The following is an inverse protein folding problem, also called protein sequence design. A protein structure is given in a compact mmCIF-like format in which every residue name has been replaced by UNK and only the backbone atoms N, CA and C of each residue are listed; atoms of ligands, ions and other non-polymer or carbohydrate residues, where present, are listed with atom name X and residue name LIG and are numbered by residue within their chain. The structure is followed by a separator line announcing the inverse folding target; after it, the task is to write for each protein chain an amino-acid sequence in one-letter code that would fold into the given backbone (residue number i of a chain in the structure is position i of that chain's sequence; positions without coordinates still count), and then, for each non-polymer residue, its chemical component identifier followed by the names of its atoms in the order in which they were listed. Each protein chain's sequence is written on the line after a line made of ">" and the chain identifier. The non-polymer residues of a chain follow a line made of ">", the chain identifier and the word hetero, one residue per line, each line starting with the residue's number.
data_IF_285403174948
#
_entry.id   IF_285403174948
#
_cell.length_a   1.000
_cell.length_b   1.000
_cell.length_c   1.000
_cell.angle_alpha   90.00
_cell.angle_beta   90.00
_cell.angle_gamma   90.00
#
_symmetry.space_group_name_H-M   'P 1'
#
loop_
_entity.id
_entity.type
_entity.pdbx_description
1 polymer ?
#
# COMPACT_ATOMS: atom_id res chain seq x y z
N UNK A 1 -19.78 10.37 11.68
CA UNK A 1 -19.87 10.69 13.04
C UNK A 1 -20.90 9.38 13.90
N UNK A 2 -21.98 8.70 13.10
CA UNK A 2 -22.64 7.98 13.81
C UNK A 2 -22.41 7.02 13.75
N UNK A 3 -21.50 6.55 12.92
CA UNK A 3 -20.58 5.06 12.74
C UNK A 3 -19.51 4.80 13.94
N UNK A 4 -18.79 5.59 14.15
CA UNK A 4 -17.37 5.86 14.91
C UNK A 4 -18.12 5.80 16.07
N UNK A 5 -18.73 7.33 16.49
CA UNK A 5 -19.87 7.02 17.87
C UNK A 5 -20.55 5.63 18.46
N UNK A 6 -21.16 5.09 17.58
CA UNK A 6 -21.63 3.25 17.63
C UNK A 6 -20.03 2.56 18.02
N UNK A 7 -19.47 2.74 17.22
CA UNK A 7 -17.68 1.47 17.35
C UNK A 7 -17.44 1.74 18.82
N UNK A 8 -17.10 3.33 19.35
CA UNK A 8 -16.36 3.74 20.40
C UNK A 8 -17.59 3.43 21.90
N UNK A 9 -18.60 3.54 21.81
CA UNK A 9 -20.12 3.09 22.85
C UNK A 9 -20.24 1.86 22.60
N UNK A 10 -20.04 0.66 21.63
CA UNK A 10 -20.30 -0.09 21.92
C UNK A 10 -18.92 -1.57 22.52
N UNK A 11 -17.83 0.04 22.10
CA UNK A 11 -16.25 -0.78 22.85
C UNK A 11 -16.51 -0.58 24.33
N UNK A 12 -16.85 0.48 24.84
CA UNK A 12 -17.05 0.66 26.17
C UNK A 12 -17.73 0.27 26.89
N UNK A 13 -19.52 0.10 26.27
CA UNK A 13 -20.02 -1.21 26.73
C UNK A 13 -20.01 -2.31 27.31
N UNK A 14 -18.85 -3.02 26.22
CA UNK A 14 -18.68 -4.63 26.51
C UNK A 14 -17.42 -4.50 26.57
N UNK A 15 -16.24 -3.72 27.30
CA UNK A 15 -15.37 -3.16 27.73
C UNK A 15 -14.24 -4.49 26.37
N UNK A 16 -14.25 -4.03 25.18
CA UNK A 16 -13.37 -5.05 24.47
C UNK A 16 -13.00 -3.60 23.62
N UNK A 17 -11.59 -3.64 22.96
CA UNK A 17 -11.31 -3.09 22.01
C UNK A 17 -11.56 -3.57 20.60
N UNK A 18 -12.53 -2.22 20.02
CA UNK A 18 -13.07 -2.76 18.29
C UNK A 18 -12.24 -1.09 17.81
N UNK A 19 -12.24 -1.58 16.58
CA UNK A 19 -11.37 -1.16 15.50
C UNK A 19 -12.22 -0.86 14.15
N UNK A 20 -12.22 0.56 13.77
CA UNK A 20 -12.98 1.07 12.52
C UNK A 20 -11.99 0.89 11.08
N UNK A 21 -12.12 0.79 10.32
CA UNK A 21 -11.67 1.32 9.36
C UNK A 21 -12.35 1.67 7.94
N UNK A 22 -12.75 3.42 8.17
CA UNK A 22 -13.63 4.10 7.76
C UNK A 22 -12.68 3.90 6.36
N UNK A 23 -13.73 4.33 4.81
CA UNK A 23 -13.29 3.74 3.29
C UNK A 23 -13.74 5.60 3.04
N UNK A 24 -12.63 6.12 2.31
CA UNK A 24 -12.85 7.40 1.93
C UNK A 24 -13.55 6.99 0.42
N UNK A 25 -14.69 7.38 -0.19
CA UNK A 25 -15.28 6.57 -1.80
C UNK A 25 -16.50 7.40 -2.45
N UNK A 26 -16.72 8.81 -1.27
CA UNK A 26 -17.71 9.28 -1.72
C UNK A 26 -18.22 10.54 -2.86
N UNK A 27 -18.86 10.68 -3.51
CA UNK A 27 -18.66 12.02 -4.65
C UNK A 27 -18.06 12.79 -4.68
N UNK A 28 -17.85 13.45 -3.06
CA UNK A 28 -18.02 14.78 -2.92
C UNK A 28 -16.33 14.71 -2.51
N UNK A 29 -16.06 13.84 -2.77
CA UNK A 29 -14.00 13.18 -2.26
C UNK A 29 -13.41 13.82 -3.80
N UNK A 30 -14.17 13.13 -5.02
CA UNK A 30 -14.06 13.30 -6.32
C UNK A 30 -13.81 15.00 -6.76
N UNK A 31 -14.99 15.47 -6.53
CA UNK A 31 -15.33 16.86 -7.05
C UNK A 31 -14.35 17.76 -6.29
N UNK A 32 -13.50 18.89 -7.67
CA UNK A 32 -12.58 19.15 -6.76
C UNK A 32 -12.74 20.20 -5.99
N UNK A 33 -14.20 20.96 -6.25
CA UNK A 33 -15.16 22.10 -5.88
C UNK A 33 -15.25 21.77 -4.22
N UNK A 34 -15.49 20.44 -3.85
CA UNK A 34 -15.69 20.01 -2.48
C UNK A 34 -14.79 19.09 -1.91
N UNK A 35 -13.45 18.92 -2.38
CA UNK A 35 -12.65 17.82 -1.36
C UNK A 35 -12.15 18.48 -0.37
N UNK A 36 -11.20 19.47 -0.18
CA UNK A 36 -10.76 20.15 0.90
C UNK A 36 -11.70 20.40 1.75
N UNK A 37 -12.52 20.87 1.89
CA UNK A 37 -13.47 20.98 3.23
C UNK A 37 -13.77 19.81 3.42
N UNK A 38 -14.28 18.79 2.74
CA UNK A 38 -14.48 17.47 2.95
C UNK A 38 -13.12 15.90 3.81
N UNK A 39 -12.21 16.58 2.80
CA UNK A 39 -11.05 16.09 3.43
C UNK A 39 -10.71 16.31 5.17
N UNK A 40 -10.79 18.24 5.66
CA UNK A 40 -10.91 18.75 6.36
C UNK A 40 -11.40 18.26 7.70
N UNK A 41 -13.04 18.12 7.13
CA UNK A 41 -13.97 17.54 7.89
C UNK A 41 -13.75 15.94 8.42
N UNK A 42 -13.34 15.18 7.57
CA UNK A 42 -13.41 13.53 7.55
C UNK A 42 -11.93 13.84 8.71
N UNK A 43 -10.94 14.06 8.18
CA UNK A 43 -9.54 14.63 9.45
C UNK A 43 -10.36 14.92 10.58
N UNK A 44 -10.46 16.18 11.16
CA UNK A 44 -11.65 16.50 12.10
C UNK A 44 -12.74 15.45 12.99
N UNK A 45 -13.40 14.29 12.18
CA UNK A 45 -14.13 13.70 12.63
C UNK A 45 -12.93 12.64 12.96
N UNK A 46 -12.24 11.32 12.50
CA UNK A 46 -11.48 10.88 12.89
C UNK A 46 -10.44 11.25 13.73
N UNK A 47 -9.91 12.33 14.00
CA UNK A 47 -8.93 12.94 14.99
C UNK A 47 -9.66 12.73 16.00
N UNK A 48 -11.20 13.24 16.31
CA UNK A 48 -11.78 12.40 17.86
C UNK A 48 -12.04 10.82 17.89
N UNK A 49 -11.79 9.62 17.19
CA UNK A 49 -12.00 8.80 17.57
C UNK A 49 -10.46 7.88 17.31
N UNK A 50 -9.54 8.82 17.07
CA UNK A 50 -8.29 8.55 17.05
C UNK A 50 -7.99 7.29 17.24
N UNK A 51 -8.48 6.41 18.55
CA UNK A 51 -7.64 5.66 19.68
C UNK A 51 -8.54 3.96 18.44
N UNK A 52 -9.76 4.43 17.77
CA UNK A 52 -9.88 3.39 17.49
C UNK A 52 -10.25 3.15 15.89
N UNK A 53 -9.42 4.38 15.05
CA UNK A 53 -9.38 4.15 13.99
C UNK A 53 -8.17 3.13 13.34
N UNK A 54 -8.13 2.21 12.85
CA UNK A 54 -7.27 1.39 12.92
C UNK A 54 -6.63 1.91 11.25
N UNK A 55 -7.32 1.83 10.28
CA UNK A 55 -6.84 2.40 8.86
C UNK A 55 -7.39 3.43 8.24
N UNK A 56 -7.42 4.17 7.51
CA UNK A 56 -8.61 4.17 6.49
C UNK A 56 -8.10 3.91 5.05
N UNK A 57 -9.33 3.93 4.84
CA UNK A 57 -9.36 3.15 3.41
C UNK A 57 -9.82 3.92 2.39
N UNK A 58 -9.39 3.42 0.85
CA UNK A 58 -9.65 4.32 -0.30
C UNK A 58 -10.84 3.35 -1.78
N UNK A 59 -11.90 3.79 -1.36
CA UNK A 59 -12.77 3.31 -3.05
C UNK A 59 -12.39 3.76 -3.59
N UNK A 60 -11.84 3.14 -5.07
CA UNK A 60 -11.37 4.21 -6.39
C UNK A 60 -12.67 3.32 -7.35
N UNK A 61 -13.02 2.17 -7.20
CA UNK A 61 -14.15 1.92 -8.04
C UNK A 61 -15.24 2.54 -7.54
N UNK A 62 -16.12 3.55 -6.71
CA UNK A 62 -16.95 4.40 -6.44
C UNK A 62 -16.71 5.72 -6.57
N UNK A 63 -15.13 6.09 -6.76
CA UNK A 63 -15.01 7.14 -7.20
C UNK A 63 -14.62 7.48 -9.11
N UNK A 64 -14.53 5.98 -9.30
CA UNK A 64 -14.22 5.75 -10.54
C UNK A 64 -15.50 6.17 -11.23
N UNK A 65 -16.34 5.46 -10.50
CA UNK A 65 -17.92 5.30 -11.07
C UNK A 65 -19.14 6.54 -11.20
N UNK A 66 -18.43 7.66 -10.50
CA UNK A 66 -18.43 8.75 -11.01
C UNK A 66 -19.12 9.72 -11.81
N UNK A 67 -17.52 9.25 -12.70
CA UNK A 67 -17.46 9.61 -13.95
C UNK A 67 -17.51 8.76 -14.80
N UNK A 68 -18.42 7.33 -14.47
CA UNK A 68 -18.58 6.25 -15.68
C UNK A 68 -17.06 5.99 -16.09
N UNK A 69 -16.25 5.89 -15.78
CA UNK A 69 -14.80 5.15 -15.54
C UNK A 69 -14.99 3.75 -15.08
N UNK A 70 -14.26 3.03 -16.20
CA UNK A 70 -13.78 1.53 -15.58
C UNK A 70 -12.54 1.68 -15.83
N UNK A 71 -11.78 1.22 -15.08
CA UNK A 71 -10.14 1.11 -15.93
C UNK A 71 -10.15 0.01 -16.17
N UNK A 72 -9.33 -0.29 -16.96
CA UNK A 72 -8.57 -1.37 -17.54
C UNK A 72 -7.49 -2.32 -17.00
N UNK A 73 -7.61 -3.48 -16.74
CA UNK A 73 -6.52 -4.51 -16.91
C UNK A 73 -4.59 -3.72 -17.26
N UNK A 74 -4.58 -3.08 -18.09
CA UNK A 74 -3.42 -2.60 -18.60
C UNK A 74 -3.16 -1.51 -17.86
N UNK A 75 -3.69 -0.89 -16.98
CA UNK A 75 -3.90 0.81 -15.96
C UNK A 75 -3.50 0.17 -14.62
N UNK A 76 -2.76 0.82 -13.64
CA UNK A 76 -2.72 0.88 -12.70
C UNK A 76 -3.90 2.34 -12.22
N UNK A 77 -4.54 2.36 -11.32
CA UNK A 77 -5.44 3.36 -10.58
C UNK A 77 -4.55 4.95 -10.73
N UNK A 78 -3.18 4.87 -10.87
CA UNK A 78 -2.34 5.58 -11.03
C UNK A 78 -2.93 6.24 -12.25
N UNK A 79 -2.59 6.03 -13.20
CA UNK A 79 -3.26 6.25 -14.29
C UNK A 79 -4.63 6.63 -14.93
N UNK A 80 -5.22 6.48 -13.81
CA UNK A 80 -6.86 7.32 -13.55
C UNK A 80 -6.26 8.40 -12.82
N UNK A 81 -6.04 9.95 -13.62
CA UNK A 81 -5.69 10.71 -13.22
C UNK A 81 -6.52 11.47 -12.06
N UNK A 82 -7.91 11.50 -12.34
CA UNK A 82 -9.00 11.69 -11.31
C UNK A 82 -8.54 11.30 -10.09
N UNK A 83 -8.54 9.92 -10.01
CA UNK A 83 -8.90 9.01 -8.92
C UNK A 83 -7.28 9.10 -8.46
N UNK A 84 -6.23 9.01 -9.20
CA UNK A 84 -4.95 9.20 -8.69
C UNK A 84 -4.82 10.61 -7.95
N UNK A 85 -5.12 11.78 -7.91
CA UNK A 85 -5.52 13.10 -7.19
C UNK A 85 -6.20 13.02 -5.83
N UNK A 86 -7.57 12.24 -6.11
CA UNK A 86 -8.02 12.15 -4.70
C UNK A 86 -7.05 11.55 -3.62
N UNK A 87 -6.35 9.94 -4.15
CA UNK A 87 -5.49 9.33 -3.57
C UNK A 87 -4.16 10.44 -2.98
N UNK A 88 -3.32 11.09 -3.57
CA UNK A 88 -2.68 11.89 -2.98
C UNK A 88 -2.67 13.03 -2.60
N UNK A 89 -4.68 13.26 -2.55
CA UNK A 89 -4.94 14.50 -1.57
C UNK A 89 -5.22 13.76 -0.41
N UNK A 90 -5.78 12.53 -0.53
CA UNK A 90 -6.17 11.53 0.95
C UNK A 90 -4.69 11.47 1.65
N UNK A 91 -3.68 10.98 1.08
CA UNK A 91 -2.18 10.70 2.29
C UNK A 91 -1.65 12.25 2.07
N UNK A 92 -2.11 13.25 1.81
CA UNK A 92 -1.10 14.75 1.98
C UNK A 92 -2.10 14.81 3.43
N UNK A 93 -3.14 14.87 3.56
CA UNK A 93 -4.35 15.34 4.56
C UNK A 93 -4.49 14.32 5.31
N UNK A 94 -4.14 12.94 5.62
CA UNK A 94 -4.71 12.18 6.11
C UNK A 94 -3.16 10.95 6.80
N UNK A 95 -2.21 11.09 5.85
CA UNK A 95 -1.23 9.60 5.51
C UNK A 95 0.55 10.47 6.28
N UNK A 96 -0.34 11.79 7.19
CA UNK A 96 1.14 12.23 7.45
C UNK A 96 2.13 11.39 8.64
N UNK A 97 3.20 11.63 8.70
CA UNK A 97 4.48 10.83 9.00
C UNK A 97 4.99 11.87 10.25
N UNK A 98 3.98 12.98 10.90
CA UNK A 98 4.69 13.62 11.89
C UNK A 98 3.69 13.63 12.78
N UNK A 99 3.14 12.46 13.47
CA UNK A 99 2.26 11.86 14.57
C UNK A 99 0.50 12.59 14.58
N UNK A 100 0.57 13.60 12.94
CA UNK A 100 -0.95 13.82 12.93
C UNK A 100 -1.95 12.70 11.84
N UNK A 101 -1.25 11.99 11.46
CA UNK A 101 -1.72 11.24 10.18
C UNK A 101 -1.94 9.78 11.03
N UNK A 102 -2.66 9.21 10.11
CA UNK A 102 -3.44 7.75 10.09
C UNK A 102 -2.55 7.28 9.42
N UNK A 103 -2.92 5.66 9.16
CA UNK A 103 -2.54 4.68 8.26
C UNK A 103 -3.80 4.99 6.77
N UNK A 104 -2.89 5.03 5.70
CA UNK A 104 -4.25 4.74 4.98
C UNK A 104 -3.95 3.68 3.91
N UNK A 105 -4.65 2.80 3.30
CA UNK A 105 -4.33 1.60 2.39
C UNK A 105 -4.79 1.77 1.17
N UNK A 106 -3.99 0.98 -0.01
CA UNK A 106 -4.15 1.16 -1.21
C UNK A 106 -5.65 0.61 -1.77
N UNK A 107 -6.32 1.32 -2.37
CA UNK A 107 -7.76 0.44 -3.23
C UNK A 107 -7.37 -0.75 -3.73
N UNK A 108 -8.49 -1.37 -4.13
CA UNK A 108 -9.17 -2.91 -4.74
C UNK A 108 -7.84 -2.95 -6.27
N UNK A 109 -7.39 -3.97 -6.70
CA UNK A 109 -6.99 -4.57 -8.05
C UNK A 109 -8.17 -5.36 -8.07
N UNK A 110 -8.57 -5.15 -9.88
CA UNK A 110 -9.89 -5.28 -9.83
C UNK A 110 -9.98 -6.73 -10.20
N UNK A 111 -8.84 -7.37 -10.93
CA UNK A 111 -8.84 -8.41 -11.95
C UNK A 111 -8.27 -9.33 -11.26
N UNK A 112 -8.66 -11.26 -11.74
CA UNK A 112 -8.50 -12.15 -11.50
C UNK A 112 -8.85 -12.77 -11.88
N UNK A 113 -8.52 -12.45 -13.36
CA UNK A 113 -8.84 -13.74 -14.76
C UNK A 113 -8.43 -13.22 -15.93
N UNK A 114 -8.01 -14.00 -16.74
CA UNK A 114 -7.59 -13.77 -18.33
C UNK A 114 -8.47 -13.64 -19.44
N UNK A 115 -8.50 -12.53 -19.92
CA UNK A 115 -8.89 -12.46 -21.19
C UNK A 115 -7.59 -11.86 -21.90
N UNK A 116 -7.68 -11.77 -23.13
CA UNK A 116 -6.65 -11.06 -23.99
C UNK A 116 -6.39 -9.61 -23.68
N UNK A 117 -5.45 -9.31 -23.92
CA UNK A 117 -4.08 -8.41 -23.29
C UNK A 117 -4.08 -7.40 -24.59
N UNK A 118 -4.14 -6.43 -24.52
CA UNK A 118 -3.59 -5.12 -25.71
C UNK A 118 -2.58 -4.69 -25.59
N UNK A 119 -1.93 -4.94 -24.26
CA UNK A 119 -0.60 -4.11 -24.33
C UNK A 119 0.36 -5.38 -23.91
N UNK A 120 1.92 -4.90 -23.95
CA UNK A 120 2.66 -5.67 -23.66
C UNK A 120 3.00 -5.82 -21.87
N UNK A 121 2.87 -7.05 -21.57
CA UNK A 121 3.73 -7.26 -20.16
C UNK A 121 5.01 -6.15 -19.51
N UNK A 122 4.69 -5.60 -18.33
CA UNK A 122 5.87 -4.76 -17.74
C UNK A 122 6.40 -5.56 -16.99
N UNK A 123 6.21 -6.97 -16.45
CA UNK A 123 6.91 -7.68 -15.54
C UNK A 123 8.05 -8.34 -15.94
N UNK A 124 9.25 -7.52 -15.43
CA UNK A 124 10.64 -8.14 -16.22
C UNK A 124 11.22 -9.45 -16.23
N UNK A 125 11.46 -9.93 -16.93
CA UNK A 125 11.69 -11.71 -17.16
C UNK A 125 12.99 -12.18 -16.17
N UNK A 126 14.15 -11.21 -16.34
CA UNK A 126 15.16 -11.46 -15.79
C UNK A 126 15.39 -11.95 -14.34
N UNK A 127 14.61 -11.64 -13.54
CA UNK A 127 14.64 -12.15 -12.30
C UNK A 127 14.23 -13.14 -12.03
N UNK A 128 13.64 -13.76 -12.72
CA UNK A 128 12.48 -14.82 -12.93
C UNK A 128 13.15 -16.05 -13.43
N UNK A 129 13.88 -15.67 -14.45
CA UNK A 129 15.00 -16.37 -15.21
C UNK A 129 16.38 -17.15 -14.03
N UNK A 130 16.62 -15.84 -13.41
CA UNK A 130 17.82 -16.43 -12.50
C UNK A 130 17.70 -17.13 -11.13
N UNK A 131 15.96 -17.17 -11.50
CA UNK A 131 15.07 -18.53 -10.41
C UNK A 131 14.54 -19.18 -10.83
N UNK A 132 14.69 -20.00 -12.24
CA UNK A 132 14.39 -20.90 -12.56
C UNK A 132 12.73 -20.85 -12.51
N UNK A 133 12.32 -19.69 -12.85
CA UNK A 133 10.66 -19.05 -12.40
C UNK A 133 10.03 -18.62 -13.51
N UNK A 134 10.11 -19.08 -14.43
CA UNK A 134 9.52 -18.48 -15.86
C UNK A 134 8.38 -19.31 -16.26
N UNK A 135 7.74 -20.49 -15.17
CA UNK A 135 6.49 -20.23 -15.46
C UNK A 135 5.50 -20.05 -14.89
N UNK A 136 5.93 -19.29 -13.35
CA UNK A 136 5.66 -18.30 -11.98
C UNK A 136 5.47 -16.78 -13.18
N UNK A 137 5.91 -16.69 -13.63
CA UNK A 137 6.21 -15.53 -14.63
C UNK A 137 5.15 -15.29 -15.39
N UNK A 138 4.77 -16.45 -16.24
CA UNK A 138 3.23 -16.68 -16.94
C UNK A 138 2.40 -16.51 -16.50
N UNK A 139 2.40 -16.94 -15.42
CA UNK A 139 1.30 -17.61 -14.95
C UNK A 139 0.67 -16.12 -13.92
N UNK A 140 1.67 -15.32 -13.37
CA UNK A 140 1.30 -13.98 -13.00
C UNK A 140 0.95 -12.58 -14.03
N UNK A 141 1.07 -13.11 -15.47
CA UNK A 141 0.53 -12.43 -16.13
C UNK A 141 -0.39 -12.47 -16.75
N UNK A 142 -0.70 -14.17 -16.54
CA UNK A 142 -2.06 -14.72 -17.20
C UNK A 142 -2.98 -14.04 -16.18
N UNK A 143 -3.20 -14.00 -14.94
CA UNK A 143 -4.23 -14.19 -13.71
C UNK A 143 -3.74 -12.34 -13.82
N UNK A 144 -3.66 -12.13 -14.13
CA UNK A 144 -3.57 -10.33 -14.09
C UNK A 144 -2.89 -9.90 -12.90
N UNK A 145 -1.56 -10.51 -12.24
CA UNK A 145 -1.09 -10.26 -11.04
C UNK A 145 0.37 -9.18 -11.52
N UNK A 146 0.64 -9.00 -12.23
CA UNK A 146 1.58 -7.91 -12.91
C UNK A 146 1.08 -6.54 -12.46
N UNK A 147 -0.33 -6.30 -12.92
CA UNK A 147 -0.96 -5.26 -12.89
C UNK A 147 -1.00 -4.51 -11.16
N UNK A 148 -1.49 -6.05 -10.35
CA UNK A 148 -1.26 -5.78 -9.35
C UNK A 148 0.08 -6.02 -8.20
N UNK A 149 1.39 -6.43 -8.45
CA UNK A 149 2.79 -6.07 -8.58
C UNK A 149 2.89 -4.04 -8.91
N UNK A 150 2.44 -3.83 -9.86
CA UNK A 150 2.47 -2.51 -10.51
C UNK A 150 1.72 -2.20 -9.83
N UNK A 151 0.68 -1.84 -9.18
CA UNK A 151 -0.07 -1.07 -8.28
C UNK A 151 0.55 -0.79 -6.88
N UNK A 152 0.82 -2.47 -6.16
CA UNK A 152 1.44 -2.15 -4.91
C UNK A 152 2.46 -1.25 -4.57
N UNK A 153 3.71 -1.97 -5.62
CA UNK A 153 4.89 -0.49 -5.76
C UNK A 153 4.06 0.55 -5.73
N UNK A 154 3.32 0.81 -6.63
CA UNK A 154 2.93 2.59 -6.50
C UNK A 154 2.45 2.92 -5.28
N UNK A 155 1.69 2.21 -4.68
CA UNK A 155 0.98 2.49 -3.25
C UNK A 155 2.04 2.46 -2.37
N UNK A 156 2.79 2.02 -2.04
CA UNK A 156 4.20 2.31 -1.47
C UNK A 156 4.95 3.43 -1.75
N UNK A 157 4.69 3.91 -2.95
CA UNK A 157 6.00 5.04 -3.34
C UNK A 157 5.20 6.61 -3.14
N UNK A 158 3.64 6.09 -2.97
CA UNK A 158 2.67 7.48 -3.00
C UNK A 158 2.09 7.23 -1.46
N UNK A 159 3.14 6.71 -0.39
CA UNK A 159 2.55 6.71 0.89
C UNK A 159 1.93 5.97 1.43
N UNK A 160 1.20 4.77 0.90
CA UNK A 160 -0.12 4.06 1.31
C UNK A 160 1.11 2.69 1.82
N UNK A 161 -0.02 2.41 2.82
CA UNK A 161 0.63 0.57 3.66
C UNK A 161 -0.54 0.22 3.22
N UNK A 162 0.15 -1.36 2.92
CA UNK A 162 -1.11 -2.00 2.35
C UNK A 162 -1.91 -2.41 1.26
N UNK A 163 -2.71 -3.10 1.03
CA UNK A 163 -3.63 -2.98 -0.35
C UNK A 163 -4.73 -3.89 0.20
N UNK A 164 -6.08 -3.82 -0.09
CA UNK A 164 -7.17 -4.04 0.00
C UNK A 164 -7.22 -5.27 -1.29
N UNK A 165 -7.65 -6.78 -0.55
CA UNK A 165 -7.29 -8.02 -1.67
C UNK A 165 -8.60 -7.91 -1.96
N UNK A 166 -9.22 -8.47 -2.97
CA UNK A 166 -10.71 -9.09 -3.24
C UNK A 166 -10.89 -10.87 -4.04
N UNK A 167 -9.68 -11.48 -3.95
CA UNK A 167 -9.17 -12.63 -4.29
C UNK A 167 -8.54 -13.34 -3.31
N UNK A 168 -8.45 -14.39 -3.58
CA UNK A 168 -7.49 -15.53 -2.59
C UNK A 168 -5.92 -15.30 -3.04
N UNK A 169 -5.73 -15.16 -4.73
CA UNK A 169 -5.03 -15.45 -5.37
C UNK A 169 -3.60 -13.67 -5.46
N UNK A 170 -4.42 -12.88 -5.26
CA UNK A 170 -4.17 -11.33 -4.42
C UNK A 170 -2.86 -11.78 -3.17
N UNK A 171 -3.07 -12.59 -2.05
CA UNK A 171 -2.90 -12.70 -1.02
C UNK A 171 -1.44 -13.14 -0.65
N UNK A 172 -0.80 -14.09 -1.65
CA UNK A 172 0.63 -14.16 -1.95
C UNK A 172 1.46 -13.35 -2.42
N UNK A 173 0.96 -12.45 -3.43
CA UNK A 173 1.59 -11.40 -4.15
C UNK A 173 1.31 -9.92 -3.06
N UNK A 174 0.46 -9.95 -2.16
CA UNK A 174 0.20 -8.56 -1.62
C UNK A 174 1.53 -9.35 -0.22
N UNK A 175 1.46 -10.40 0.27
CA UNK A 175 2.08 -10.79 1.46
C UNK A 175 3.64 -10.69 0.99
N UNK A 176 4.44 -11.31 -0.17
CA UNK A 176 5.52 -11.10 -0.62
C UNK A 176 5.95 -9.67 -0.79
N UNK A 177 4.80 -8.88 -1.26
CA UNK A 177 5.41 -7.36 -1.49
C UNK A 177 5.57 -6.55 -0.03
N UNK A 178 5.15 -6.97 1.03
CA UNK A 178 4.62 -6.67 2.32
C UNK A 178 6.21 -7.40 2.98
N UNK A 179 7.04 -8.30 2.69
CA UNK A 179 8.06 -8.98 3.22
C UNK A 179 9.62 -7.52 3.03
N UNK A 180 10.22 -7.39 4.26
CA UNK A 180 11.44 -6.31 4.07
C UNK A 180 12.39 -6.73 3.20
N UNK A 181 12.71 -6.43 2.20
CA UNK A 181 14.50 -6.97 1.90
C UNK A 181 15.28 -6.62 2.90
N UNK A 182 16.69 -7.34 2.86
CA UNK A 182 17.38 -7.18 3.50
C UNK A 182 18.03 -5.83 3.31
N UNK A 183 18.01 -5.51 2.13
CA UNK A 183 18.91 -4.54 2.36
C UNK A 183 18.22 -2.91 3.10
N UNK A 184 16.99 -2.46 2.50
CA UNK A 184 16.04 -2.01 3.54
C UNK A 184 15.85 -1.68 4.88
N UNK A 185 16.07 -3.28 5.63
CA UNK A 185 16.22 -3.40 6.65
C UNK A 185 17.32 -2.46 7.38
N UNK A 186 18.89 -3.11 6.54
CA UNK A 186 20.09 -2.68 7.04
C UNK A 186 20.03 -0.72 7.08
N UNK A 187 19.16 -0.65 6.22
CA UNK A 187 19.77 0.76 5.72
C UNK A 187 18.83 1.72 6.71
N UNK A 188 17.61 0.97 7.46
CA UNK A 188 16.31 1.42 8.17
C UNK A 188 17.04 1.66 9.21
N UNK A 189 17.69 0.50 9.85
CA UNK A 189 18.71 -0.04 11.50
C UNK A 189 19.56 1.02 11.54
N UNK A 190 20.37 1.63 10.38
CA UNK A 190 21.17 2.29 10.38
C UNK A 190 21.07 3.67 10.10
N UNK A 191 19.62 4.22 9.57
CA UNK A 191 19.29 5.50 10.01
C UNK A 191 19.25 5.99 11.22
N UNK A 192 18.20 4.97 11.82
CA UNK A 192 17.68 5.13 13.27
C UNK A 192 18.92 5.07 14.55
N UNK A 193 20.06 4.01 14.06
CA UNK A 193 21.25 4.07 14.53
C UNK A 193 21.95 5.83 14.72
N UNK A 194 21.61 6.22 14.00
CA UNK A 194 22.66 7.60 13.83
C UNK A 194 21.41 8.68 14.43
N UNK A 195 22.38 9.71 15.00
CA UNK A 195 21.92 10.87 15.50
C UNK A 195 21.58 12.25 14.39
N UNK A 196 22.27 12.21 13.62
CA UNK A 196 22.75 12.91 12.58
C UNK A 196 23.37 12.73 11.19
N UNK A 197 23.48 13.23 10.52
CA UNK A 197 24.13 13.48 9.07
C UNK A 197 23.60 12.40 7.90
N UNK A 198 24.37 11.77 6.88
CA UNK A 198 24.13 11.47 5.62
C UNK A 198 25.96 10.41 5.48
N UNK A 199 25.86 9.47 4.61
CA UNK A 199 26.25 7.91 5.01
C UNK A 199 26.45 7.38 3.49
N UNK A 200 26.98 6.94 3.10
CA UNK A 200 26.85 5.84 1.85
C UNK A 200 26.04 4.30 2.56
N UNK A 201 25.01 4.08 2.02
CA UNK A 201 24.61 2.29 2.48
C UNK A 201 25.61 1.61 2.57
N UNK A 202 25.03 0.54 3.67
CA UNK A 202 26.35 -0.80 3.58
C UNK A 202 26.45 -1.10 2.89
N UNK A 203 25.26 -1.41 1.87
CA UNK A 203 25.47 -1.83 0.21
C UNK A 203 26.32 -1.17 -1.00
N UNK A 204 26.26 0.52 -0.60
CA UNK A 204 26.99 1.28 -0.66
C UNK A 204 26.82 2.18 -2.40
N UNK A 205 25.54 1.87 -2.52
CA UNK A 205 24.69 1.87 -3.57
C UNK A 205 23.66 3.27 -3.66
N UNK A 206 23.06 3.47 -2.32
CA UNK A 206 22.71 4.83 -2.16
C UNK A 206 22.83 5.65 -1.15
N UNK A 207 22.30 6.90 -0.39
CA UNK A 207 22.70 7.33 0.70
C UNK A 207 21.71 7.04 2.17
N UNK A 208 22.16 7.18 2.70
CA UNK A 208 21.37 6.96 4.10
C UNK A 208 21.34 8.41 4.74
N UNK A 209 20.25 9.26 4.84
CA UNK A 209 20.57 10.18 5.96
C UNK A 209 19.76 10.35 7.10
N UNK A 210 19.89 10.33 8.14
CA UNK A 210 19.60 10.27 9.82
C UNK A 210 17.94 10.69 9.50
N UNK A 211 18.23 11.90 9.55
CA UNK A 211 16.94 13.38 9.48
C UNK A 211 15.44 12.79 8.73
N UNK A 212 16.07 12.96 6.98
CA UNK A 212 14.69 12.68 6.16
C UNK A 212 14.48 11.70 5.73
N UNK A 213 15.22 10.63 6.07
CA UNK A 213 14.82 9.07 6.03
C UNK A 213 13.99 8.55 7.70
N UNK A 214 14.18 9.08 8.63
CA UNK A 214 13.91 8.42 9.47
C UNK A 214 12.41 8.05 9.44
N UNK A 215 10.89 9.23 9.20
CA UNK A 215 10.03 8.44 9.16
C UNK A 215 9.56 7.44 8.19
N UNK A 216 10.77 7.04 7.34
CA UNK A 216 10.75 5.72 6.54
C UNK A 216 11.07 4.60 6.75
N UNK A 217 12.19 4.61 7.76
CA UNK A 217 12.90 4.11 8.60
C UNK A 217 12.38 3.73 9.66
N UNK A 218 11.65 4.19 10.43
CA UNK A 218 10.90 3.50 11.37
C UNK A 218 9.52 3.01 10.82
N UNK A 219 8.76 2.75 9.51
CA UNK A 219 7.31 1.98 8.67
C UNK A 219 8.47 1.11 8.48
N UNK A 220 9.94 0.47 7.58
CA UNK A 220 10.53 -0.40 7.23
C UNK A 220 10.76 -1.30 8.82
N UNK A 221 11.18 -1.03 9.88
CA UNK A 221 11.49 -1.59 11.17
C UNK A 221 9.80 -2.40 11.60
N UNK A 222 8.77 -1.14 11.74
CA UNK A 222 7.50 -1.59 12.00
C UNK A 222 7.11 -3.17 11.14
N UNK A 223 7.09 -2.99 9.69
CA UNK A 223 6.84 -3.63 8.71
C UNK A 223 7.71 -5.19 8.85
N UNK A 224 8.98 -4.92 9.34
CA UNK A 224 9.75 -5.78 9.16
C UNK A 224 9.40 -6.70 11.04
N UNK A 225 9.09 -6.10 11.83
CA UNK A 225 8.51 -7.24 13.13
C UNK A 225 6.68 -7.85 12.22
N UNK A 226 6.45 -7.48 11.54
CA UNK A 226 5.26 -8.15 11.16
C UNK A 226 5.28 -9.17 10.55
N UNK A 227 5.91 -8.89 8.69
CA UNK A 227 6.10 -9.40 7.87
C UNK A 227 8.01 -10.46 8.04
N UNK A 228 8.45 -9.97 8.63
CA UNK A 228 10.07 -10.44 8.67
C UNK A 228 11.03 -9.77 7.63
N UNK A 229 12.24 -10.72 7.48
CA UNK A 229 13.22 -10.02 7.06
C UNK A 229 13.43 -11.09 6.19
N UNK A 230 13.66 -10.56 4.70
CA UNK A 230 14.15 -11.61 3.76
C UNK A 230 15.80 -12.08 3.79
N UNK A 231 16.59 -12.78 3.87
CA UNK A 231 17.63 -13.04 3.70
C UNK A 231 18.47 -12.26 2.33
N UNK A 232 19.77 -11.91 2.52
CA UNK A 232 20.17 -11.24 1.86
C UNK A 232 19.90 -11.84 0.14
N UNK A 233 19.94 -13.24 -0.40
CA UNK A 233 20.12 -13.32 -1.49
C UNK A 233 18.21 -13.57 -1.65
N UNK A 234 17.45 -13.73 -1.12
CA UNK A 234 16.09 -13.58 -1.36
C UNK A 234 15.18 -12.74 -1.88
N UNK A 235 14.86 -12.83 -2.85
CA UNK A 235 13.87 -11.83 -3.58
C UNK A 235 12.55 -12.02 -3.75
N UNK A 236 11.79 -11.11 -4.45
CA UNK A 236 10.37 -11.45 -4.98
C UNK A 236 9.53 -12.65 -5.19
N UNK A 237 11.03 -12.92 -6.10
CA UNK A 237 10.46 -14.20 -6.94
C UNK A 237 10.45 -15.61 -6.02
N UNK A 238 11.41 -15.74 -5.48
CA UNK A 238 11.43 -16.59 -4.54
C UNK A 238 10.70 -16.74 -3.12
N UNK A 239 10.15 -15.97 -2.80
CA UNK A 239 9.19 -15.33 -1.73
C UNK A 239 7.82 -16.42 -2.50
N UNK A 240 7.33 -15.87 -3.68
CA UNK A 240 6.29 -16.08 -4.65
C UNK A 240 6.50 -17.93 -4.82
N UNK A 241 7.55 -18.48 -5.27
CA UNK A 241 7.66 -20.26 -5.59
C UNK A 241 8.16 -20.81 -4.27
N UNK A 242 8.35 -20.23 -3.47
CA UNK A 242 8.13 -21.32 -2.05
C UNK A 242 6.51 -21.80 -1.97
N UNK A 243 5.62 -20.60 -2.60
CA UNK A 243 4.05 -21.06 -1.86
C UNK A 243 4.14 -22.17 -3.79
N UNK A 244 4.54 -22.37 -4.69
CA UNK A 244 4.31 -22.81 -5.42
C UNK A 244 4.86 -24.19 -5.46
N UNK A 245 5.95 -24.73 -4.88
CA UNK A 245 6.42 -26.01 -4.28
C UNK A 245 5.48 -27.09 -3.34
N UNK A 246 3.99 -26.53 -2.99
CA UNK A 246 3.10 -27.13 -2.31
C UNK A 246 2.16 -28.41 -3.28
#
# INVERSE_FOLDING_TARGET
>A
AAYLDALDDTAATHGRRLWGMPVIESPEMIHRETRDDQLLAVRGLLDKHRDSVLAVRTGATDLSGVYGIRRGRDLSIYDVRLVAEVLTDVVNVLGRADGTGFVVTGPVWEYYGGNERLFKPRLRQAPFLASDAEHLRTDLITQDLDGLIREVVLDAANGLTGKTVIHPSHVPVVHALSVVPHEEFVDASDILGRTAGASASAYRNKMNESRPHRAWAERVLTRAKVFGVAEADVGFVDLLGAEDGR
#
